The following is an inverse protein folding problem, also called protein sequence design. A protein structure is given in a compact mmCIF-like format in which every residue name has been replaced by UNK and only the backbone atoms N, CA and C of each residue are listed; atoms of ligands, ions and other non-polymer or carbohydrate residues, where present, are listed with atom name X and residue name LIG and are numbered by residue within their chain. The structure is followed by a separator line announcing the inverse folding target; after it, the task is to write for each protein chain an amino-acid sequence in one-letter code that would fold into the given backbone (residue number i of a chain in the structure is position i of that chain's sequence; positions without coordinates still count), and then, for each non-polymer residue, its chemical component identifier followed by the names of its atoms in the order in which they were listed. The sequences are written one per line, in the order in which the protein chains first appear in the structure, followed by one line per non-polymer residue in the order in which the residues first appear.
data_IF_229712789746
#
_entry.id   IF_229712789746
#
_cell.length_a   1.000
_cell.length_b   1.000
_cell.length_c   1.000
_cell.angle_alpha   90.00
_cell.angle_beta   90.00
_cell.angle_gamma   90.00
#
_symmetry.space_group_name_H-M   'P 1'
#
loop_
_entity.id
_entity.type
_entity.pdbx_description
1 polymer ?
#
# COMPACT_ATOMS: atom_id res chain seq x y z
N UNK A 1 -4.54 -1.83 -18.14
CA UNK A 1 -3.32 -1.94 -17.24
C UNK A 1 -3.81 -2.60 -15.74
N UNK A 2 -2.93 -3.76 -15.43
CA UNK A 2 -3.08 -4.27 -14.36
C UNK A 2 -2.19 -3.90 -13.79
N UNK A 3 -2.08 -2.99 -13.03
CA UNK A 3 -1.02 -2.34 -11.87
C UNK A 3 -0.30 -3.25 -11.00
N UNK A 4 0.25 -3.54 -10.14
CA UNK A 4 0.51 -4.68 -9.55
C UNK A 4 -0.08 -4.23 -8.14
N UNK A 5 -0.85 -5.14 -7.40
CA UNK A 5 -1.27 -5.10 -5.74
C UNK A 5 -0.09 -4.73 -5.17
N UNK A 6 -0.26 -3.84 -3.79
CA UNK A 6 1.02 -4.11 -3.26
C UNK A 6 0.37 -3.94 -1.51
N UNK A 7 1.11 -4.46 -0.82
CA UNK A 7 0.97 -3.74 0.78
C UNK A 7 2.26 -3.13 1.18
N UNK A 8 1.50 -1.93 1.87
CA UNK A 8 2.53 -1.11 2.04
C UNK A 8 2.58 -0.46 3.67
N UNK A 9 3.74 0.42 4.30
CA UNK A 9 3.87 1.08 5.55
C UNK A 9 3.59 2.07 4.83
N UNK A 10 2.94 3.22 5.64
CA UNK A 10 3.62 4.99 5.47
C UNK A 10 4.66 5.51 6.28
N UNK A 11 5.18 6.29 5.89
CA UNK A 11 6.44 6.62 6.95
C UNK A 11 6.46 6.80 8.12
N UNK A 12 4.86 7.69 8.62
CA UNK A 12 4.68 8.14 10.01
C UNK A 12 4.16 6.99 11.06
N UNK A 13 4.20 5.61 10.10
CA UNK A 13 3.67 4.50 11.08
C UNK A 13 5.22 3.93 11.21
N UNK A 14 6.55 3.98 10.64
CA UNK A 14 7.71 3.39 11.28
C UNK A 14 8.29 3.80 12.14
N UNK A 15 8.84 3.03 12.92
CA UNK A 15 9.77 3.08 13.96
C UNK A 15 11.20 3.47 13.45
N UNK A 16 11.18 4.67 13.37
CA UNK A 16 12.59 5.25 12.92
C UNK A 16 14.12 5.07 13.59
N UNK A 17 14.00 4.85 14.68
CA UNK A 17 14.60 4.30 15.94
C UNK A 17 15.67 3.50 15.59
N UNK A 18 15.33 2.34 15.08
CA UNK A 18 16.40 1.20 14.32
C UNK A 18 15.52 0.96 12.94
N UNK A 19 16.96 1.43 11.72
CA UNK A 19 16.31 0.70 10.97
C UNK A 19 16.56 -0.49 10.30
N UNK A 20 17.33 -1.68 11.48
CA UNK A 20 17.51 -3.30 11.23
C UNK A 20 15.96 -3.50 11.23
N UNK A 21 14.99 -2.76 11.80
CA UNK A 21 13.37 -3.18 12.22
C UNK A 21 12.44 -3.06 11.02
N UNK A 22 12.82 -1.96 10.19
CA UNK A 22 12.12 -1.21 8.77
C UNK A 22 11.48 -2.79 7.85
N UNK A 23 12.45 -3.71 7.42
CA UNK A 23 11.70 -4.72 7.01
C UNK A 23 10.83 -5.43 7.49
N UNK A 24 10.76 -5.75 8.83
CA UNK A 24 9.44 -5.89 9.56
C UNK A 24 8.35 -5.19 10.40
N UNK A 25 8.61 -3.87 9.86
CA UNK A 25 7.33 -3.06 10.11
C UNK A 25 6.08 -3.67 9.75
N UNK A 26 5.30 -3.66 10.11
CA UNK A 26 3.37 -4.30 9.87
C UNK A 26 2.87 -3.14 8.19
N UNK A 27 2.73 -3.67 6.99
CA UNK A 27 2.70 -3.26 6.31
C UNK A 27 0.45 -3.49 6.10
N UNK A 28 -0.14 -1.97 6.54
CA UNK A 28 -1.45 -2.28 7.15
C UNK A 28 -2.48 -1.79 5.62
N UNK A 29 -1.77 -1.12 4.91
CA UNK A 29 -2.19 -0.88 3.75
C UNK A 29 -2.18 -1.53 2.51
N UNK A 30 -3.12 -1.29 1.62
CA UNK A 30 -3.15 -2.04 0.20
C UNK A 30 -3.34 -1.13 -1.23
N UNK A 31 -2.58 -1.11 -1.57
CA UNK A 31 -2.77 0.10 -2.81
C UNK A 31 -2.13 -0.58 -4.22
N UNK A 32 -2.30 0.44 -5.17
CA UNK A 32 -1.90 -0.17 -6.50
C UNK A 32 -0.50 0.31 -6.76
N UNK A 33 0.53 0.01 -7.19
CA UNK A 33 1.72 0.72 -7.41
C UNK A 33 1.69 1.10 -8.87
N UNK A 34 2.02 2.55 -8.96
CA UNK A 34 2.05 3.04 -10.21
C UNK A 34 3.83 3.22 -10.63
N UNK A 35 4.60 3.24 -9.91
CA UNK A 35 5.52 3.78 -10.28
C UNK A 35 6.47 3.14 -9.60
N UNK A 36 8.01 2.61 -9.55
CA UNK A 36 8.94 1.79 -8.82
C UNK A 36 10.01 2.44 -9.46
N UNK A 37 10.82 3.82 -8.32
CA UNK A 37 11.83 4.19 -9.26
C UNK A 37 13.30 3.97 -8.23
N UNK A 38 13.88 3.28 -8.65
CA UNK A 38 15.16 2.44 -8.48
C UNK A 38 16.13 3.64 -8.37
N UNK A 39 16.53 4.36 -9.22
CA UNK A 39 17.64 5.50 -9.10
C UNK A 39 17.19 6.10 -7.86
N UNK A 40 15.92 7.01 -7.47
CA UNK A 40 15.63 7.56 -6.39
C UNK A 40 15.13 6.87 -5.41
N UNK A 41 15.35 5.63 -5.41
CA UNK A 41 14.30 4.59 -4.08
C UNK A 41 13.31 5.12 -3.61
N UNK A 42 12.59 5.05 -4.58
CA UNK A 42 10.95 5.07 -4.47
C UNK A 42 9.88 4.91 -5.38
N UNK A 43 8.91 4.48 -4.16
CA UNK A 43 7.84 3.81 -5.10
C UNK A 43 6.34 4.56 -4.39
N UNK A 44 6.06 4.98 -5.89
CA UNK A 44 4.70 5.65 -5.76
C UNK A 44 3.27 4.59 -5.83
N UNK A 45 2.44 4.70 -5.32
CA UNK A 45 1.16 4.11 -4.93
C UNK A 45 0.01 4.42 -5.17
N UNK A 46 -0.84 4.09 -5.47
CA UNK A 46 -2.18 4.57 -5.05
C UNK A 46 -3.64 4.15 -4.36
N UNK A 47 -3.55 4.83 -3.26
CA UNK A 47 -4.44 4.79 -2.58
C UNK A 47 -5.15 5.56 -1.71
N UNK A 48 -6.82 5.11 -1.85
CA UNK A 48 -8.05 6.26 -1.50
C UNK A 48 -7.93 7.34 -2.82
N UNK A 49 -7.54 7.35 -3.83
CA UNK A 49 -7.38 8.33 -4.57
C UNK A 49 -6.39 9.25 -4.60
N UNK A 50 -5.12 8.68 -3.56
CA UNK A 50 -4.30 9.82 -3.22
C UNK A 50 -2.77 9.23 -4.10
N UNK A 51 -1.94 9.62 -4.65
CA UNK A 51 -0.57 8.98 -4.48
C UNK A 51 0.04 9.49 -3.29
N UNK A 52 0.51 8.11 -3.10
CA UNK A 52 1.82 8.41 -1.52
C UNK A 52 3.15 7.91 -2.16
N UNK A 53 4.26 8.29 -1.73
CA UNK A 53 5.36 8.25 -1.90
C UNK A 53 6.15 7.27 -0.94
N UNK A 54 6.59 6.52 -1.10
CA UNK A 54 7.14 5.54 -0.16
C UNK A 54 8.18 5.23 -0.75
N UNK A 55 9.19 4.29 0.62
CA UNK A 55 10.83 3.58 0.16
C UNK A 55 10.13 2.58 -0.37
N UNK A 56 10.85 1.69 -0.86
CA UNK A 56 10.46 0.46 -1.80
C UNK A 56 10.72 -1.13 -0.60
N UNK A 57 11.43 -1.00 0.57
CA UNK A 57 11.63 -1.19 1.62
C UNK A 57 10.13 -1.65 2.57
N UNK A 58 9.55 -0.76 2.68
CA UNK A 58 8.09 -0.69 2.85
C UNK A 58 7.07 -1.15 2.04
N UNK A 59 7.61 -2.01 0.87
CA UNK A 59 6.75 -2.07 0.15
C UNK A 59 6.76 -3.54 -0.21
N UNK A 60 5.87 -4.27 -0.22
CA UNK A 60 6.14 -5.93 -0.75
C UNK A 60 4.81 -6.25 -1.65
N UNK A 61 4.74 -6.94 -2.52
CA UNK A 61 3.36 -7.89 -3.24
C UNK A 61 2.25 -8.28 -2.75
N UNK A 62 1.05 -8.09 -2.64
CA UNK A 62 -0.12 -8.08 -2.14
C UNK A 62 0.13 -9.77 -2.37
N UNK A 63 -0.35 -10.43 -1.92
CA UNK A 63 -1.08 -11.74 -2.08
C UNK A 63 -2.52 -11.98 -2.52
N UNK A 64 -2.82 -13.37 -2.57
CA UNK A 64 -4.36 -13.70 -2.82
C UNK A 64 -5.30 -13.65 -1.91
N UNK A 65 -5.03 -13.47 -0.61
CA UNK A 65 -5.84 -13.01 0.65
C UNK A 65 -5.77 -12.01 0.67
N UNK A 66 -5.05 -10.51 0.62
CA UNK A 66 -4.88 -9.62 0.72
C UNK A 66 -5.60 -8.62 -0.59
N UNK A 67 -5.75 -9.39 -1.59
CA UNK A 67 -6.95 -9.09 -2.25
C UNK A 67 -8.16 -9.33 -2.58
N UNK A 68 -8.53 -10.36 -2.12
CA UNK A 68 -9.91 -10.55 -1.55
C UNK A 68 -10.47 -9.52 -0.27
N UNK A 69 -9.37 -9.40 0.90
CA UNK A 69 -10.06 -7.84 1.70
C UNK A 69 -10.29 -6.87 1.09
N UNK A 70 -8.98 -6.49 -0.03
CA UNK A 70 -9.18 -4.89 -0.58
C UNK A 70 -10.24 -5.43 -1.51
N UNK A 71 -10.90 -5.86 -2.26
CA UNK A 71 -12.15 -5.82 -2.91
C UNK A 71 -13.08 -5.99 -1.92
N UNK A 72 -13.35 -6.67 -0.93
CA UNK A 72 -14.78 -6.51 -0.37
C UNK A 72 -14.76 -4.93 0.53
N UNK A 73 -13.40 -4.68 0.63
CA UNK A 73 -13.67 -2.85 1.51
C UNK A 73 -14.33 -2.23 0.57
N UNK A 74 -13.89 -2.37 -1.10
CA UNK A 74 -14.28 -1.08 -2.02
C UNK A 74 -15.75 -1.43 -2.63
N UNK A 75 -15.98 -3.07 -2.14
CA UNK A 75 -17.53 -3.07 -2.25
C UNK A 75 -18.35 -2.89 -0.54
N UNK A 76 -17.98 -2.19 -0.12
CA UNK A 76 -18.46 -1.86 1.09
C UNK A 76 -19.18 0.11 1.24
N UNK A 77 -19.18 0.77 0.16
CA UNK A 77 -19.48 1.84 -0.35
C UNK A 77 -20.46 1.77 -1.08
N UNK A 78 -21.47 0.89 -1.73
CA UNK A 78 -22.79 1.04 -2.04
C UNK A 78 -23.76 0.41 -1.37
N UNK A 79 -24.44 0.85 -0.68
CA UNK A 79 -25.89 0.60 0.18
C UNK A 79 -26.18 1.73 0.97
N UNK A 80 -25.55 2.72 1.43
CA UNK A 80 -26.08 3.70 2.70
C UNK A 80 -26.45 4.96 1.68
N UNK A 81 -26.08 5.15 0.69
CA UNK A 81 -26.45 6.56 -0.46
C UNK A 81 -28.16 6.35 -0.79
N UNK A 82 -28.85 5.40 -0.55
CA UNK A 82 -30.33 5.20 -1.29
C UNK A 82 -31.06 4.63 -0.22
N UNK A 83 -31.77 5.87 1.05
CA UNK A 83 -33.04 6.06 1.58
C UNK A 83 -33.19 7.28 1.72
#
# INVERSE_FOLDING_TARGET
MVGDVVRFAKWEEVDTRNSKNWPLTPKNHIGVLIEHDKLMGTTRILHHGEVLKVRPVFVEKAGKKDLLAYQGENNGLDQRDIN
#
